data_IF_914470679480
#
_entry.id   IF_914470679480
#
_cell.length_a   1.000
_cell.length_b   1.000
_cell.length_c   1.000
_cell.angle_alpha   90.00
_cell.angle_beta   90.00
_cell.angle_gamma   90.00
#
_symmetry.space_group_name_H-M   'P 1'
#
loop_
_entity.id
_entity.type
_entity.pdbx_description
1 polymer ?
#
# COMPACT_ATOMS: atom_id res chain seq x y z
N UNK A 1 -5.75 2.97 58.77
CA UNK A 1 -5.37 3.46 57.23
C UNK A 1 -6.91 4.36 56.92
N UNK A 2 -6.45 5.64 56.70
CA UNK A 2 -7.68 6.75 56.28
C UNK A 2 -8.58 6.17 55.24
N UNK A 3 -9.43 6.81 55.26
CA UNK A 3 -11.06 6.14 53.82
C UNK A 3 -9.63 6.69 52.84
N UNK A 4 -9.51 7.90 52.75
CA UNK A 4 -9.32 9.01 51.49
C UNK A 4 -7.95 8.08 51.58
N UNK A 5 -7.27 8.17 51.89
CA UNK A 5 -6.05 7.20 51.37
C UNK A 5 -5.77 5.47 51.13
N UNK A 6 -6.95 4.60 51.15
CA UNK A 6 -7.64 3.33 50.28
C UNK A 6 -7.89 3.83 48.91
N UNK A 7 -8.95 5.03 48.89
CA UNK A 7 -9.37 5.31 47.80
C UNK A 7 -8.46 5.80 46.90
N UNK A 8 -7.60 6.79 47.12
CA UNK A 8 -6.12 7.44 46.56
C UNK A 8 -6.12 6.06 45.29
N UNK A 9 -5.32 5.36 46.80
CA UNK A 9 -4.79 3.95 46.50
C UNK A 9 -5.33 3.03 44.78
N UNK A 10 -6.70 3.13 45.41
CA UNK A 10 -7.38 2.10 44.52
C UNK A 10 -7.36 3.00 42.70
N UNK A 11 -7.69 4.13 43.26
CA UNK A 11 -7.34 4.94 41.13
C UNK A 11 -5.91 4.65 41.11
N UNK A 12 -4.74 5.06 42.02
CA UNK A 12 -3.80 4.79 41.53
C UNK A 12 -3.48 3.33 41.08
N UNK A 13 -3.73 2.51 41.26
CA UNK A 13 -4.16 1.32 41.00
C UNK A 13 -4.69 1.01 39.63
N UNK A 14 -5.71 1.51 39.15
CA UNK A 14 -6.53 1.02 38.38
C UNK A 14 -5.85 2.17 37.21
N UNK A 15 -5.07 2.98 37.46
CA UNK A 15 -4.12 3.69 36.01
C UNK A 15 -3.46 3.11 35.43
N UNK A 16 -2.70 2.25 36.67
CA UNK A 16 -1.06 1.03 36.18
C UNK A 16 -1.65 0.38 35.93
N UNK A 17 -2.93 -0.80 35.26
CA UNK A 17 -3.32 -1.65 34.99
C UNK A 17 -4.22 -1.67 33.54
N UNK A 18 -4.24 -0.41 32.95
CA UNK A 18 -4.57 0.11 31.45
C UNK A 18 -3.73 -0.06 30.25
N UNK A 19 -2.81 -1.43 30.02
CA UNK A 19 -2.22 -1.99 29.23
C UNK A 19 -2.52 -0.64 28.25
N UNK A 20 -1.93 0.17 27.33
CA UNK A 20 -2.29 0.22 26.62
C UNK A 20 -2.37 -0.22 25.29
N UNK A 21 -3.64 -0.55 24.84
CA UNK A 21 -3.97 -1.66 23.77
C UNK A 21 -3.33 -0.56 22.59
N UNK A 22 -1.79 -0.74 22.80
CA UNK A 22 -1.15 -0.84 21.04
C UNK A 22 -1.50 -2.01 20.26
N UNK A 23 -2.89 -1.27 19.46
CA UNK A 23 -3.20 -2.60 18.22
C UNK A 23 -1.76 -2.69 18.09
N UNK A 24 -1.10 -3.97 17.85
CA UNK A 24 -0.14 -5.28 17.57
C UNK A 24 0.40 -5.06 16.25
N UNK A 25 1.11 -3.93 16.13
CA UNK A 25 1.41 -3.71 14.54
C UNK A 25 1.56 -4.73 13.80
N UNK A 26 1.04 -5.32 12.66
CA UNK A 26 1.07 -6.07 12.25
C UNK A 26 1.91 -6.30 11.07
N UNK A 27 3.10 -5.70 11.14
CA UNK A 27 4.01 -5.77 10.44
C UNK A 27 4.10 -7.15 9.54
N UNK A 28 4.29 -6.70 8.61
CA UNK A 28 4.13 -7.93 7.01
C UNK A 28 3.01 -8.53 6.97
N UNK A 29 2.16 -8.31 7.39
CA UNK A 29 0.39 -8.77 6.87
C UNK A 29 0.42 -8.99 5.24
N UNK A 30 0.82 -8.11 4.58
CA UNK A 30 0.47 -8.12 3.75
C UNK A 30 1.70 -8.21 2.47
N UNK A 31 2.96 -8.72 3.03
CA UNK A 31 3.93 -9.40 2.29
C UNK A 31 3.62 -10.60 1.70
N UNK A 32 4.09 -10.60 0.59
CA UNK A 32 3.57 -11.79 -0.77
C UNK A 32 1.98 -11.87 -1.08
N UNK A 33 1.35 -9.84 -1.06
CA UNK A 33 0.33 -9.45 -1.30
C UNK A 33 0.79 -8.57 -3.09
N UNK A 34 -0.09 -8.70 -3.64
CA UNK A 34 0.03 -7.99 -4.96
C UNK A 34 -0.99 -7.14 -5.31
N UNK A 35 -0.86 -6.10 -5.58
CA UNK A 35 -2.08 -5.18 -6.05
C UNK A 35 -2.05 -4.43 -7.31
N UNK A 36 -3.47 -4.70 -8.32
CA UNK A 36 -3.81 -3.27 -9.20
C UNK A 36 -4.56 -2.50 -8.59
N UNK A 37 -4.01 -1.78 -9.03
CA UNK A 37 -4.78 -0.21 -8.29
C UNK A 37 -5.14 0.54 -9.52
N UNK A 38 -6.46 1.36 -9.62
CA UNK A 38 -7.02 2.23 -10.67
C UNK A 38 -7.33 3.31 -10.33
N UNK A 39 -7.32 4.67 -11.13
CA UNK A 39 -7.86 5.63 -10.37
C UNK A 39 -9.73 5.72 -10.49
N UNK A 40 -9.96 5.95 -9.31
CA UNK A 40 -11.34 6.13 -8.95
C UNK A 40 -11.85 6.49 -9.98
N UNK A 41 -11.55 7.91 -10.28
CA UNK A 41 -12.20 8.89 -11.30
C UNK A 41 -12.42 8.85 -12.47
N UNK A 42 -11.39 7.83 -12.70
CA UNK A 42 -11.23 7.83 -14.67
C UNK A 42 -11.12 6.20 -15.08
N UNK A 43 -12.19 5.89 -15.75
CA UNK A 43 -12.61 4.48 -16.07
C UNK A 43 -11.51 3.88 -16.66
N UNK A 44 -10.95 4.55 -18.02
CA UNK A 44 -9.71 3.91 -18.48
C UNK A 44 -8.58 4.58 -18.16
N UNK A 45 -8.31 4.33 -16.98
CA UNK A 45 -7.02 4.76 -16.30
C UNK A 45 -5.99 3.30 -16.18
N UNK A 46 -4.98 3.36 -16.62
CA UNK A 46 -4.07 3.07 -16.60
C UNK A 46 -3.63 2.13 -15.45
N UNK A 47 -3.63 0.75 -14.77
CA UNK A 47 -3.43 -0.12 -13.73
C UNK A 47 -2.03 0.62 -12.90
N UNK A 48 -1.73 0.83 -11.78
CA UNK A 48 -0.66 0.79 -11.17
C UNK A 48 -0.49 -1.37 -10.32
N UNK A 49 0.78 -1.32 -10.11
CA UNK A 49 1.03 -2.46 -9.60
C UNK A 49 1.83 -2.48 -8.66
N UNK A 50 1.40 -2.68 -7.36
CA UNK A 50 1.99 -2.54 -5.80
C UNK A 50 2.26 -4.62 -5.61
N UNK A 51 4.12 -4.53 -4.95
CA UNK A 51 3.73 -5.73 -4.66
C UNK A 51 4.44 -5.40 -2.95
N UNK A 52 3.74 -6.06 -2.23
CA UNK A 52 4.00 -5.89 -0.91
C UNK A 52 5.24 -7.36 -0.21
N UNK A 53 6.51 -7.49 0.10
CA UNK A 53 7.68 -8.20 0.02
C UNK A 53 8.39 -7.67 1.43
N UNK A 54 8.30 -8.44 2.46
CA UNK A 54 9.22 -8.29 3.58
C UNK A 54 9.43 -7.01 4.43
N UNK A 55 8.24 -6.47 4.63
CA UNK A 55 7.33 -4.86 5.35
C UNK A 55 8.42 -4.02 4.17
N UNK A 56 7.97 -3.95 3.19
CA UNK A 56 8.38 -2.96 2.01
C UNK A 56 7.14 -3.06 0.99
N UNK A 57 6.93 -2.29 0.50
CA UNK A 57 6.50 -1.85 -0.88
C UNK A 57 6.94 -1.48 -2.00
N UNK A 58 6.60 -2.41 -3.04
CA UNK A 58 7.53 -2.15 -4.40
C UNK A 58 6.49 -1.71 -5.41
N UNK A 59 6.76 -0.44 -5.80
CA UNK A 59 5.79 0.44 -6.60
C UNK A 59 6.85 1.86 -7.33
N UNK A 60 5.49 2.42 -8.33
CA UNK A 60 5.45 1.60 -9.34
C UNK A 60 5.44 0.86 -10.14
N UNK A 61 5.51 -0.37 -10.42
CA UNK A 61 6.56 -0.99 -10.64
C UNK A 61 6.50 -0.81 -12.08
N UNK A 62 5.31 -0.54 -12.84
CA UNK A 62 5.32 -0.60 -14.70
C UNK A 62 4.46 1.28 -14.65
N UNK A 63 4.56 2.45 -14.73
CA UNK A 63 3.99 3.23 -15.77
C UNK A 63 4.56 2.58 -17.56
N UNK A 64 3.53 2.16 -17.45
CA UNK A 64 3.43 1.00 -18.88
C UNK A 64 3.99 2.06 -20.27
N UNK A 65 3.97 3.23 -20.45
CA UNK A 65 4.29 4.01 -21.35
C UNK A 65 5.69 3.81 -21.38
N UNK A 66 6.83 3.19 -20.53
CA UNK A 66 8.59 3.14 -20.44
C UNK A 66 9.21 2.13 -19.97
N UNK A 67 9.22 1.02 -20.76
CA UNK A 67 9.76 -0.53 -20.13
C UNK A 67 11.10 -0.14 -19.40
N UNK A 68 11.44 1.04 -20.21
CA UNK A 68 13.43 1.56 -19.24
C UNK A 68 12.93 2.08 -17.65
N UNK A 69 11.67 2.42 -17.21
CA UNK A 69 11.56 2.70 -15.67
C UNK A 69 10.98 1.93 -14.78
N UNK A 70 11.46 0.73 -15.20
CA UNK A 70 11.20 -0.94 -14.36
C UNK A 70 12.34 -1.27 -13.24
N UNK A 71 13.54 -0.13 -13.90
CA UNK A 71 14.84 -0.24 -12.83
C UNK A 71 14.74 0.63 -12.14
N UNK A 72 13.97 1.29 -11.61
CA UNK A 72 13.65 2.64 -10.49
C UNK A 72 12.24 1.81 -10.08
N UNK A 73 12.21 0.87 -9.11
CA UNK A 73 11.17 0.62 -8.27
C UNK A 73 11.23 1.34 -7.12
N UNK A 74 10.47 2.55 -6.70
CA UNK A 74 10.30 2.63 -5.53
C UNK A 74 9.77 1.63 -4.34
N UNK A 75 11.48 1.51 -3.51
CA UNK A 75 10.91 0.65 -2.61
C UNK A 75 11.08 1.80 -1.56
N UNK A 76 9.97 1.36 -0.94
CA UNK A 76 9.38 2.33 0.67
C UNK A 76 9.40 0.91 1.74
N UNK A 77 9.18 1.24 2.66
CA UNK A 77 8.80 0.78 3.90
C UNK A 77 7.72 1.44 4.30
N UNK A 78 6.88 0.19 4.48
CA UNK A 78 5.57 0.58 4.74
C UNK A 78 5.17 -0.05 6.51
N UNK A 79 4.46 1.23 6.42
CA UNK A 79 3.62 1.37 8.22
C UNK A 79 2.29 0.69 8.08
N UNK A 80 2.16 -0.09 8.97
CA UNK A 80 0.60 -0.59 9.70
C UNK A 80 -0.05 0.30 11.13
N UNK A 81 -1.40 0.06 10.56
CA UNK A 81 -2.98 0.20 11.56
C UNK A 81 -3.33 -0.36 11.21
N UNK A 82 -4.61 -0.75 12.33
CA UNK A 82 -5.66 -1.33 12.04
C UNK A 82 -6.28 -1.20 10.94
N UNK A 83 -6.22 -0.31 10.13
CA UNK A 83 -7.49 0.13 9.50
C UNK A 83 -6.43 0.50 7.78
N UNK A 84 -5.19 0.89 7.97
CA UNK A 84 -4.71 1.84 7.08
C UNK A 84 -3.13 1.22 7.04
N UNK A 85 -2.68 1.03 5.53
CA UNK A 85 -1.32 0.57 5.47
C UNK A 85 -0.80 1.93 4.81
N UNK A 86 0.49 2.41 5.03
CA UNK A 86 1.05 3.57 4.71
C UNK A 86 2.07 4.04 4.31
N UNK A 87 2.80 4.56 3.22
CA UNK A 87 3.98 4.59 2.78
C UNK A 87 4.16 5.42 1.93
N UNK A 88 5.32 6.68 1.81
CA UNK A 88 6.07 7.78 1.33
C UNK A 88 4.53 8.47 0.55
N UNK A 89 3.99 9.05 1.12
CA UNK A 89 2.48 10.12 0.34
C UNK A 89 1.47 9.30 -0.04
N UNK A 90 1.50 7.84 0.24
CA UNK A 90 0.27 7.19 0.05
C UNK A 90 -0.36 6.44 1.36
N UNK A 91 -1.81 5.97 1.19
CA UNK A 91 -2.51 5.51 2.23
C UNK A 91 -3.28 4.61 1.69
N UNK A 92 -3.50 3.06 2.11
CA UNK A 92 -3.95 2.80 1.51
C UNK A 92 -5.14 1.98 2.90
N UNK A 93 -6.52 2.26 2.55
CA UNK A 93 -7.72 1.55 3.43
C UNK A 93 -7.83 0.16 3.38
N UNK A 94 -7.66 -0.63 4.37
CA UNK A 94 -7.51 -1.77 4.03
C UNK A 94 -9.11 -2.71 4.34
N UNK A 95 -10.06 -2.26 4.77
CA UNK A 95 -11.54 -2.53 4.48
C UNK A 95 -11.98 -2.12 2.80
N UNK A 96 -11.61 -1.41 2.02
CA UNK A 96 -12.30 -0.96 0.99
C UNK A 96 -10.95 -0.97 0.02
N UNK A 97 -9.58 -1.63 0.45
CA UNK A 97 -8.84 -1.30 -0.87
C UNK A 97 -8.62 0.21 -1.30
N UNK A 98 -9.67 1.22 -0.93
CA UNK A 98 -8.70 2.28 -1.72
C UNK A 98 -7.40 2.80 -1.27
N UNK A 99 -6.63 3.41 -2.19
CA UNK A 99 -5.51 3.65 -2.09
C UNK A 99 -5.70 5.38 -2.30
N UNK A 100 -5.26 6.13 -1.71
CA UNK A 100 -4.78 7.31 -2.24
C UNK A 100 -3.29 7.92 -1.81
N UNK A 101 -2.75 8.41 -2.49
CA UNK A 101 -1.39 9.38 -2.88
C UNK A 101 -1.80 10.93 -3.11
N UNK A 102 -0.86 11.09 -2.41
CA UNK A 102 -0.99 12.68 -2.07
C UNK A 102 0.22 13.15 -3.70
N UNK A 103 -0.34 14.26 -4.25
CA UNK A 103 0.53 14.82 -4.99
C UNK A 103 0.86 16.40 -4.78
N UNK A 104 1.98 16.77 -4.97
CA UNK A 104 2.87 17.94 -4.76
C UNK A 104 2.50 18.56 -3.19
N UNK A 105 2.29 17.16 -2.18
CA UNK A 105 1.92 17.47 -0.85
C UNK A 105 0.02 17.72 -0.61
N UNK A 106 0.03 18.48 -1.59
CA UNK A 106 -1.87 19.05 -1.66
C UNK A 106 -2.64 18.49 -1.70
N UNK A 107 -2.67 17.27 -3.61
CA UNK A 107 -4.24 16.78 -4.00
C UNK A 107 -4.42 15.61 -3.99
N UNK A 108 -4.88 15.09 -3.47
CA UNK A 108 -5.30 13.36 -3.31
C UNK A 108 -5.52 12.93 -4.72
N UNK A 109 -5.09 11.87 -4.78
CA UNK A 109 -5.28 11.15 -6.19
C UNK A 109 -6.03 10.08 -5.00
N UNK A 110 -7.21 9.34 -5.87
CA UNK A 110 -8.09 8.05 -5.74
C UNK A 110 -7.58 7.30 -6.09
N UNK A 111 -7.16 5.98 -5.53
CA UNK A 111 -7.20 4.75 -6.92
C UNK A 111 -7.94 3.28 -5.73
N UNK A 112 -8.70 2.70 -6.98
CA UNK A 112 -9.67 1.67 -6.36
C UNK A 112 -8.58 0.54 -6.65
N UNK A 113 -8.12 -0.56 -5.40
CA UNK A 113 -7.42 -1.39 -5.63
C UNK A 113 -8.10 -2.84 -5.70
N UNK A 114 -7.34 -4.07 -6.45
CA UNK A 114 -8.08 -5.32 -6.03
C UNK A 114 -6.77 -6.06 -5.81
N UNK A 115 -6.77 -7.14 -4.96
CA UNK A 115 -5.56 -8.11 -4.69
C UNK A 115 -5.07 -9.18 -6.47
N UNK A 116 -4.14 -9.30 -6.48
CA UNK A 116 -3.72 -9.67 -7.43
C UNK A 116 -2.57 -10.86 -7.33
N UNK A 117 -2.41 -11.88 -7.71
CA UNK A 117 -1.46 -12.86 -7.63
C UNK A 117 -0.20 -12.44 -8.34
N UNK A 118 0.94 -12.08 -7.51
CA UNK A 118 2.14 -11.64 -8.01
C UNK A 118 3.02 -12.33 -9.16
N UNK A 119 2.45 -13.64 -9.55
CA UNK A 119 2.65 -14.37 -10.53
C UNK A 119 1.64 -14.25 -11.88
N UNK A 120 0.73 -13.98 -11.48
CA UNK A 120 -0.33 -13.15 -12.43
C UNK A 120 0.07 -11.54 -13.09
N UNK A 121 0.65 -10.82 -11.96
CA UNK A 121 0.98 -9.35 -12.29
C UNK A 121 2.15 -9.74 -12.80
N UNK A 122 3.30 -10.37 -12.87
CA UNK A 122 4.35 -10.72 -13.34
C UNK A 122 4.14 -11.00 -14.87
N UNK A 123 3.07 -11.75 -15.55
CA UNK A 123 2.64 -12.37 -16.49
C UNK A 123 1.79 -11.45 -17.07
N UNK A 124 0.88 -10.51 -16.82
CA UNK A 124 0.50 -9.61 -17.44
C UNK A 124 1.39 -8.31 -17.95
N UNK A 125 2.56 -8.15 -17.32
CA UNK A 125 3.54 -7.45 -17.22
C UNK A 125 4.07 -7.74 -18.43
N UNK A 126 4.66 -9.06 -18.69
CA UNK A 126 5.50 -9.77 -19.54
C UNK A 126 4.34 -9.95 -20.98
N UNK A 127 3.03 -10.16 -21.42
CA UNK A 127 2.56 -10.13 -22.24
C UNK A 127 2.12 -8.52 -22.80
N UNK A 128 2.23 -7.04 -21.81
CA UNK A 128 2.13 -5.95 -22.41
C UNK A 128 3.22 -5.84 -23.02
N UNK A 129 4.55 -5.77 -22.46
CA UNK A 129 5.88 -5.75 -23.25
C UNK A 129 5.98 -6.27 -24.37
N UNK A 130 5.84 -7.62 -24.36
CA UNK A 130 6.13 -8.35 -25.83
C UNK A 130 4.73 -7.58 -26.73
N UNK A 131 3.97 -7.15 -26.46
CA UNK A 131 2.71 -6.53 -27.48
C UNK A 131 3.02 -5.18 -28.19
N UNK A 132 3.96 -4.41 -26.75
CA UNK A 132 4.17 -3.02 -27.10
C UNK A 132 5.49 -3.49 -28.26
N UNK A 133 6.66 -4.15 -27.86
CA UNK A 133 7.83 -4.97 -28.80
C UNK A 133 7.01 -4.70 -30.29
N UNK A 134 6.46 -5.87 -30.65
CA UNK A 134 5.63 -6.08 -31.75
C UNK A 134 5.16 -4.97 -32.36
N UNK A 135 4.44 -3.85 -31.65
CA UNK A 135 3.89 -2.46 -32.11
C UNK A 135 5.00 -1.49 -32.42
N UNK A 136 5.92 -1.68 -31.77
CA UNK A 136 7.47 -1.27 -32.52
C UNK A 136 7.74 -1.42 -33.56
N UNK A 137 7.99 -2.82 -33.54
CA UNK A 137 8.73 -3.69 -35.11
C UNK A 137 7.63 -3.06 -36.10
N UNK A 138 6.70 -3.26 -36.05
CA UNK A 138 5.35 -2.97 -36.93
C UNK A 138 5.39 -1.31 -37.62
N UNK A 139 5.65 -0.95 -36.64
CA UNK A 139 5.68 1.09 -37.14
C UNK A 139 7.11 1.13 -37.85
N UNK A 140 7.74 0.20 -38.05
CA UNK A 140 9.13 0.51 -38.65
C UNK A 140 9.32 -0.05 -40.19
N UNK A 141 7.77 -0.41 -40.40
CA UNK A 141 8.14 -0.62 -41.90
C UNK A 141 7.52 0.24 -42.74
#
# INVERSE_FOLDING_TARGET
>A
MDRTMKILLSILLIICFTVPVYAEEKKGELDGTGLVCRRSDMYFSRPYYLIFDSGTVLGPWVTIDTPLRISKLQKSEYQTTVSVVFWFEHTLWRDTLQLEGLVDGARSIMYSCEVMDPKQMGAAMQNKKEKLKKQMEDNEV
#
